data_IF_705327869487
#
_entry.id   IF_705327869487
#
_cell.length_a   1.000
_cell.length_b   1.000
_cell.length_c   1.000
_cell.angle_alpha   90.00
_cell.angle_beta   90.00
_cell.angle_gamma   90.00
#
_symmetry.space_group_name_H-M   'P 1'
#
loop_
_entity.id
_entity.type
_entity.pdbx_description
1 polymer ?
#
# COMPACT_ATOMS: atom_id res chain seq x y z
N UNK A 1 32.73 17.83 -3.05
CA UNK A 1 31.76 17.34 -2.58
C UNK A 1 31.56 16.10 -2.65
N UNK A 2 31.78 15.54 -1.05
CA UNK A 2 32.33 14.39 -0.11
C UNK A 2 30.71 13.53 -1.18
N UNK A 3 31.15 12.01 -1.60
CA UNK A 3 30.27 11.23 -1.86
C UNK A 3 29.24 10.86 -0.47
N UNK A 4 28.06 10.52 -0.03
CA UNK A 4 27.78 10.36 1.18
C UNK A 4 28.04 8.87 1.42
N UNK A 5 28.23 8.69 2.72
CA UNK A 5 28.94 6.97 3.58
C UNK A 5 28.26 6.51 2.80
N UNK A 6 28.94 5.07 1.69
CA UNK A 6 28.12 3.73 1.13
C UNK A 6 27.16 3.23 2.50
N UNK A 7 25.75 3.06 2.51
CA UNK A 7 24.97 2.88 2.99
C UNK A 7 24.26 1.29 2.59
N UNK A 8 25.54 0.34 1.90
CA UNK A 8 25.12 -0.99 2.07
C UNK A 8 25.94 -1.83 2.94
N UNK A 9 24.64 -2.91 3.61
CA UNK A 9 25.35 -3.39 3.98
C UNK A 9 25.37 -5.14 3.31
N UNK A 10 26.73 -5.88 4.46
CA UNK A 10 26.63 -7.22 4.00
C UNK A 10 26.01 -8.43 4.11
N UNK A 11 24.81 -8.00 5.16
CA UNK A 11 24.00 -9.38 5.45
C UNK A 11 22.73 -8.65 6.01
N UNK A 12 22.06 -9.04 6.22
CA UNK A 12 20.40 -8.44 6.79
C UNK A 12 20.68 -9.36 8.08
N UNK A 13 19.99 -9.39 8.99
CA UNK A 13 20.13 -10.33 10.78
C UNK A 13 19.12 -11.07 10.44
N UNK A 14 19.00 -12.23 9.88
CA UNK A 14 18.05 -12.96 9.51
C UNK A 14 17.78 -14.51 10.84
N UNK A 15 18.92 -14.41 11.71
CA UNK A 15 19.23 -14.97 12.67
C UNK A 15 18.34 -15.22 13.96
N UNK A 16 17.03 -16.32 14.44
CA UNK A 16 16.25 -15.94 15.45
C UNK A 16 16.57 -15.64 16.48
N UNK A 17 17.67 -15.96 17.49
CA UNK A 17 18.17 -15.36 18.37
C UNK A 17 18.90 -14.07 18.19
N UNK A 18 19.37 -13.29 17.39
CA UNK A 18 20.01 -12.16 17.27
C UNK A 18 19.08 -10.80 17.16
N UNK A 19 17.78 -11.24 16.57
CA UNK A 19 15.89 -10.33 16.18
C UNK A 19 16.09 -10.38 17.50
N UNK A 20 15.46 -11.31 17.97
CA UNK A 20 14.83 -11.55 19.20
C UNK A 20 15.77 -10.81 20.43
N UNK A 21 16.58 -10.94 20.46
CA UNK A 21 17.51 -10.28 21.40
C UNK A 21 17.67 -8.39 21.21
N UNK A 22 17.84 -8.21 19.96
CA UNK A 22 17.53 -6.63 19.80
C UNK A 22 16.15 -6.50 20.28
N UNK A 23 14.69 -7.12 19.88
CA UNK A 23 13.45 -6.35 19.86
C UNK A 23 13.22 -6.49 21.49
N UNK A 24 14.00 -7.63 22.35
CA UNK A 24 13.52 -8.11 23.69
C UNK A 24 14.45 -6.37 24.05
N UNK A 25 15.65 -6.04 23.65
CA UNK A 25 16.25 -4.90 24.72
C UNK A 25 15.25 -3.92 24.16
N UNK A 26 15.00 -3.44 23.45
CA UNK A 26 13.71 -2.36 22.90
C UNK A 26 12.80 -2.01 23.59
N UNK A 27 12.24 -3.41 23.67
CA UNK A 27 10.90 -3.46 24.76
C UNK A 27 11.14 -3.20 26.05
N UNK A 28 12.26 -3.73 26.64
CA UNK A 28 13.21 -3.68 28.30
C UNK A 28 13.46 -1.69 28.60
N UNK A 29 14.04 -1.51 27.18
CA UNK A 29 14.25 0.37 27.43
C UNK A 29 12.98 0.39 27.30
N UNK A 30 11.81 0.57 26.79
CA UNK A 30 10.48 1.01 26.48
C UNK A 30 10.04 0.98 27.50
N UNK A 31 10.09 -0.04 28.24
CA UNK A 31 8.96 -0.13 29.79
C UNK A 31 9.67 -0.10 31.02
N UNK A 32 11.20 0.69 30.75
CA UNK A 32 11.79 0.69 32.03
C UNK A 32 11.62 2.54 32.41
N UNK A 33 11.18 2.86 31.07
CA UNK A 33 10.26 4.26 31.12
C UNK A 33 9.40 4.59 31.04
N UNK A 34 8.11 3.50 31.29
CA UNK A 34 6.57 3.66 32.18
C UNK A 34 7.68 4.15 33.45
N UNK A 35 8.10 2.86 34.42
CA UNK A 35 8.66 3.38 35.59
C UNK A 35 9.18 4.73 36.50
N UNK A 36 10.09 4.81 35.36
CA UNK A 36 10.15 6.34 35.96
C UNK A 36 9.31 7.41 35.66
N UNK A 37 8.46 7.59 34.63
CA UNK A 37 7.68 8.44 34.34
C UNK A 37 6.24 8.39 35.33
N UNK A 38 6.25 6.96 35.71
CA UNK A 38 4.81 6.97 36.82
C UNK A 38 5.30 7.22 38.04
N UNK A 39 6.74 7.48 38.44
CA UNK A 39 6.73 8.81 39.63
C UNK A 39 6.59 9.96 39.42
N UNK A 40 7.54 10.44 38.27
CA UNK A 40 7.45 12.01 38.20
C UNK A 40 5.82 12.90 37.62
N UNK A 41 5.00 11.60 37.08
CA UNK A 41 3.73 12.12 36.96
C UNK A 41 2.62 12.24 38.14
N UNK A 42 3.41 11.40 39.55
CA UNK A 42 2.17 11.34 40.78
C UNK A 42 1.75 12.98 40.97
N UNK A 43 2.67 13.82 40.93
CA UNK A 43 2.22 14.91 41.31
C UNK A 43 1.52 15.86 40.46
N UNK A 44 1.94 15.50 39.08
CA UNK A 44 1.14 16.10 37.85
C UNK A 44 -0.38 16.63 37.85
N UNK A 45 -1.33 17.72 37.32
CA UNK A 45 -2.46 17.65 37.03
C UNK A 45 -3.31 17.30 35.88
N UNK A 46 -4.41 16.89 36.32
CA UNK A 46 -4.81 15.70 35.04
C UNK A 46 -4.93 16.78 33.54
N UNK A 47 -4.50 17.22 32.94
CA UNK A 47 -4.02 17.81 31.66
C UNK A 47 -2.68 17.62 31.61
N UNK A 48 -1.92 17.68 32.57
CA UNK A 48 -0.51 17.57 32.57
C UNK A 48 0.31 16.01 32.40
N UNK A 49 -1.00 15.03 33.19
CA UNK A 49 -0.69 13.92 33.15
C UNK A 49 -1.26 13.85 31.77
N UNK A 50 -1.84 13.83 30.86
CA UNK A 50 -2.63 13.61 29.62
C UNK A 50 -1.62 14.14 28.26
N UNK A 51 -0.85 14.95 28.46
CA UNK A 51 -0.23 15.49 27.95
C UNK A 51 1.56 14.80 27.89
N UNK A 52 1.45 14.50 29.23
CA UNK A 52 3.17 14.09 29.52
C UNK A 52 2.91 12.15 28.99
N UNK A 53 1.87 12.09 29.19
CA UNK A 53 1.44 10.30 28.68
C UNK A 53 1.46 10.04 26.97
N UNK A 54 0.85 11.00 26.54
CA UNK A 54 1.17 11.13 24.86
C UNK A 54 2.30 11.67 24.47
N UNK A 55 3.45 12.29 25.21
CA UNK A 55 4.65 12.88 24.98
C UNK A 55 5.41 11.21 25.62
N UNK A 56 5.20 10.83 26.16
CA UNK A 56 5.97 9.27 26.92
C UNK A 56 5.35 8.25 25.50
N UNK A 57 4.37 8.36 25.42
CA UNK A 57 3.98 7.26 23.83
C UNK A 57 4.38 7.57 22.77
N UNK A 58 4.22 9.29 22.34
CA UNK A 58 5.07 9.04 20.88
C UNK A 58 6.96 9.01 21.19
N UNK A 59 7.83 9.23 22.12
CA UNK A 59 8.63 8.60 22.50
C UNK A 59 8.85 7.35 22.28
N UNK A 60 8.31 6.64 22.80
CA UNK A 60 8.04 4.97 22.97
C UNK A 60 8.33 4.24 21.86
N UNK A 61 7.16 5.07 20.74
CA UNK A 61 6.76 4.86 19.34
C UNK A 61 8.10 5.21 18.63
N UNK A 62 8.60 6.27 19.05
CA UNK A 62 10.10 6.90 17.82
C UNK A 62 11.04 5.86 18.34
N UNK A 63 11.44 5.40 19.60
CA UNK A 63 12.15 4.60 19.71
C UNK A 63 11.90 3.14 19.11
N UNK A 64 11.09 2.35 19.24
CA UNK A 64 10.73 1.26 18.61
C UNK A 64 10.86 1.32 17.25
N UNK A 65 9.91 2.83 16.52
CA UNK A 65 10.31 2.55 15.01
C UNK A 65 12.02 2.65 14.31
N UNK A 66 12.50 3.17 15.20
CA UNK A 66 13.93 3.47 14.96
C UNK A 66 14.52 2.25 15.49
N UNK A 67 14.29 1.17 16.33
CA UNK A 67 15.33 -0.47 16.59
C UNK A 67 14.49 -0.97 15.35
N UNK A 68 13.44 -1.35 14.92
CA UNK A 68 12.94 -1.97 14.01
C UNK A 68 13.27 -1.52 12.38
N UNK A 69 13.10 -0.28 12.33
CA UNK A 69 14.24 0.15 10.99
C UNK A 69 15.95 -0.54 10.87
N UNK A 70 16.30 -0.71 12.00
CA UNK A 70 17.55 -1.42 11.85
C UNK A 70 17.62 -3.11 11.71
N UNK A 71 16.47 -3.58 12.18
CA UNK A 71 16.91 -5.01 11.83
C UNK A 71 16.07 -5.41 10.26
N UNK A 72 16.00 -4.31 9.65
CA UNK A 72 15.16 -3.98 7.91
C UNK A 72 14.55 -5.52 7.58
N UNK A 73 14.27 -5.85 6.21
CA UNK A 73 13.88 -6.83 5.63
C UNK A 73 12.33 -7.18 6.16
N UNK A 74 11.85 -8.08 6.50
CA UNK A 74 10.54 -8.35 7.19
C UNK A 74 10.13 -7.18 8.31
N UNK A 75 10.48 -7.53 9.07
CA UNK A 75 10.40 -6.16 10.74
C UNK A 75 9.62 -4.92 9.59
N UNK A 76 10.24 -4.88 8.58
CA UNK A 76 10.27 -3.47 8.53
C UNK A 76 8.99 -3.18 7.56
N UNK A 77 8.79 -4.36 6.63
CA UNK A 77 7.66 -4.66 5.72
C UNK A 77 6.77 -4.77 7.27
N UNK A 78 6.32 -5.14 7.85
CA UNK A 78 5.54 -5.25 8.91
C UNK A 78 5.29 -4.12 9.66
N UNK A 79 6.50 -3.48 9.76
CA UNK A 79 5.81 -1.84 10.29
C UNK A 79 4.94 -0.98 9.20
N UNK A 80 5.14 -1.05 7.97
CA UNK A 80 5.09 -0.59 6.95
C UNK A 80 3.39 -0.85 6.70
N UNK A 81 3.18 -2.28 7.13
CA UNK A 81 1.86 -2.51 7.03
C UNK A 81 0.95 -1.71 8.49
N UNK A 82 1.66 -2.06 9.10
CA UNK A 82 1.26 -1.89 10.67
C UNK A 82 1.26 -0.24 10.63
N UNK A 83 2.28 0.57 9.72
CA UNK A 83 1.55 2.33 9.43
C UNK A 83 0.15 2.06 8.66
N UNK A 84 -0.27 1.64 8.27
CA UNK A 84 -1.01 1.41 6.96
C UNK A 84 -2.50 1.24 7.57
N UNK A 85 -2.35 -0.21 8.37
CA UNK A 85 -3.59 -0.74 8.90
C UNK A 85 -3.97 -0.04 10.10
N UNK A 86 -2.90 -0.16 11.40
CA UNK A 86 -2.41 0.42 11.97
C UNK A 86 -3.55 1.03 13.41
N UNK A 87 -3.96 2.08 12.48
CA UNK A 87 -5.44 3.06 12.86
C UNK A 87 -6.51 2.83 13.47
N UNK A 88 -6.65 1.21 13.11
CA UNK A 88 -7.80 0.53 13.81
C UNK A 88 -7.42 -0.18 15.08
N UNK A 89 -6.64 -0.50 15.53
CA UNK A 89 -5.66 -1.07 16.96
C UNK A 89 -4.63 -0.47 17.67
N UNK A 90 -3.83 0.38 16.56
CA UNK A 90 -3.22 1.31 17.83
C UNK A 90 -3.10 2.60 17.78
N UNK A 91 -2.96 2.96 18.52
CA UNK A 91 -2.40 4.69 19.35
C UNK A 91 -2.02 5.49 17.67
N UNK A 92 -2.56 6.81 17.62
CA UNK A 92 -2.08 7.37 16.68
C UNK A 92 -0.24 7.72 16.80
N UNK A 93 0.16 7.75 17.48
CA UNK A 93 1.37 8.00 18.18
C UNK A 93 2.55 6.62 18.00
N UNK A 94 2.26 5.87 17.43
CA UNK A 94 2.58 4.48 17.17
C UNK A 94 2.43 4.52 15.57
N UNK A 95 1.68 4.88 14.91
CA UNK A 95 1.40 4.65 13.35
C UNK A 95 2.17 6.16 13.27
N UNK A 96 1.73 6.80 13.44
CA UNK A 96 3.16 8.14 13.09
C UNK A 96 4.39 7.93 12.92
N UNK A 97 4.75 6.66 14.31
CA UNK A 97 6.70 6.58 14.56
C UNK A 97 6.67 5.69 13.31
N UNK A 98 5.57 4.32 12.73
CA UNK A 98 5.74 3.98 11.86
C UNK A 98 6.14 3.91 10.30
N UNK A 99 5.17 5.06 10.25
CA UNK A 99 5.51 5.66 8.59
C UNK A 99 6.77 6.09 8.72
N UNK A 100 8.07 6.46 9.72
CA UNK A 100 9.62 6.66 9.22
C UNK A 100 9.66 5.38 8.92
N UNK A 101 9.17 4.42 8.77
CA UNK A 101 10.26 3.39 7.94
C UNK A 101 9.87 3.25 6.65
N UNK A 102 9.60 4.32 5.97
CA UNK A 102 9.10 3.89 4.74
C UNK A 102 10.40 4.31 3.49
N UNK A 103 10.80 4.99 4.60
CA UNK A 103 12.54 6.12 3.82
C UNK A 103 13.79 5.54 3.89
N UNK A 104 13.99 4.44 4.33
CA UNK A 104 15.29 3.50 4.66
C UNK A 104 15.57 2.24 4.61
N UNK A 105 15.63 2.21 3.45
CA UNK A 105 15.85 0.44 2.20
C UNK A 105 17.54 0.76 2.22
N UNK A 106 18.40 0.20 3.49
CA UNK A 106 19.75 0.07 3.01
C UNK A 106 19.61 -1.28 1.96
N UNK A 107 20.80 -0.98 0.84
CA UNK A 107 21.17 -2.11 -0.09
C UNK A 107 21.71 -2.99 0.45
N UNK A 108 21.99 -4.34 0.17
CA UNK A 108 22.81 -5.47 0.35
C UNK A 108 24.39 -4.95 -0.80
N UNK A 109 25.52 -5.40 -0.50
CA UNK A 109 26.46 -5.87 -1.30
C UNK A 109 26.27 -6.59 -2.39
N UNK A 110 26.91 -6.63 -3.36
CA UNK A 110 26.54 -6.99 -4.44
C UNK A 110 26.91 -8.65 -4.09
N UNK A 111 27.56 -9.06 -3.40
CA UNK A 111 28.38 -10.18 -3.30
C UNK A 111 27.61 -11.52 -2.44
N UNK A 112 26.46 -10.79 -1.81
CA UNK A 112 25.48 -11.70 -1.26
C UNK A 112 24.01 -11.45 -2.00
N UNK A 113 23.62 -10.55 -2.81
CA UNK A 113 22.74 -10.70 -4.02
C UNK A 113 23.36 -11.75 -5.37
N UNK A 114 24.86 -12.13 -5.21
CA UNK A 114 25.44 -13.13 -6.61
C UNK A 114 25.48 -14.23 -5.78
N UNK A 115 25.76 -14.34 -4.85
CA UNK A 115 25.63 -15.75 -3.79
C UNK A 115 23.84 -16.43 -4.27
N UNK A 116 23.05 -15.36 -3.63
CA UNK A 116 21.75 -15.88 -4.13
C UNK A 116 21.22 -15.90 -5.81
N UNK A 117 22.01 -15.22 -6.68
CA UNK A 117 21.51 -15.55 -7.84
C UNK A 117 22.61 -17.06 -8.16
N UNK A 118 23.40 -17.46 -7.66
CA UNK A 118 23.59 -18.45 -8.03
C UNK A 118 23.39 -19.74 -7.73
N UNK A 119 22.76 -19.64 -6.58
CA UNK A 119 21.99 -20.28 -5.90
C UNK A 119 20.73 -21.00 -6.49
N UNK A 120 20.13 -19.48 -7.07
CA UNK A 120 18.62 -19.87 -7.37
C UNK A 120 18.74 -20.10 -8.85
N UNK A 121 19.47 -19.63 -9.43
CA UNK A 121 19.63 -19.86 -11.06
C UNK A 121 21.02 -20.87 -12.09
N UNK A 122 21.74 -21.47 -11.15
CA UNK A 122 23.01 -21.85 -11.35
C UNK A 122 24.10 -20.65 -12.52
N UNK A 123 25.65 -21.57 -12.43
CA UNK A 123 26.55 -20.53 -13.51
C UNK A 123 25.95 -20.72 -14.69
N UNK A 124 25.60 -21.85 -15.72
CA UNK A 124 24.82 -21.99 -16.77
C UNK A 124 23.95 -20.55 -17.43
N UNK A 125 22.97 -20.57 -16.32
CA UNK A 125 22.28 -19.18 -16.67
C UNK A 125 22.63 -17.97 -16.49
N UNK A 126 22.97 -17.73 -15.60
CA UNK A 126 24.08 -16.41 -14.73
C UNK A 126 25.23 -16.18 -16.47
N UNK A 127 25.40 -16.92 -16.72
CA UNK A 127 26.20 -16.69 -17.99
C UNK A 127 26.23 -15.92 -19.27
N UNK A 128 24.51 -16.15 -19.52
CA UNK A 128 23.64 -15.57 -20.26
C UNK A 128 23.44 -14.20 -20.01
N UNK A 129 23.63 -13.76 -18.62
CA UNK A 129 23.31 -12.36 -18.61
C UNK A 129 24.12 -11.62 -17.89
N UNK A 130 24.37 -10.33 -19.04
CA UNK A 130 25.26 -9.39 -17.54
C UNK A 130 24.48 -8.58 -16.61
N UNK A 131 24.97 -8.62 -15.75
CA UNK A 131 23.98 -7.46 -14.54
C UNK A 131 24.57 -6.46 -13.98
N UNK A 132 23.75 -5.83 -13.76
CA UNK A 132 24.69 -4.31 -13.02
C UNK A 132 24.53 -4.99 -11.33
N UNK A 133 26.17 -4.72 -11.04
CA UNK A 133 25.82 -4.92 -9.77
C UNK A 133 25.40 -3.74 -8.81
N UNK A 134 24.96 -2.40 -9.26
CA UNK A 134 24.30 -1.17 -8.45
C UNK A 134 23.13 -1.66 -9.13
N UNK A 135 22.28 -1.79 -7.63
CA UNK A 135 20.87 -1.55 -7.31
C UNK A 135 19.95 -0.76 -8.38
N UNK A 136 19.14 -1.01 -9.57
CA UNK A 136 18.39 0.28 -9.55
C UNK A 136 17.46 0.75 -8.92
N UNK A 137 16.87 -0.09 -8.03
CA UNK A 137 16.16 -0.32 -6.70
C UNK A 137 16.53 -0.97 -5.54
N UNK A 138 15.85 -0.25 -4.58
CA UNK A 138 16.61 -1.10 -3.23
C UNK A 138 14.58 -1.15 -2.41
N UNK A 139 14.09 -2.45 -2.10
CA UNK A 139 12.95 -2.51 -1.28
C UNK A 139 12.98 -3.46 -0.09
N UNK A 140 11.52 -3.42 0.38
CA UNK A 140 11.94 -4.04 1.97
C UNK A 140 12.52 -5.55 1.65
N UNK A 141 11.59 -5.78 1.09
CA UNK A 141 11.98 -7.91 1.12
C UNK A 141 13.69 -8.13 0.23
N UNK A 142 13.75 -7.01 -1.09
CA UNK A 142 14.76 -6.97 -1.86
C UNK A 142 15.11 -6.24 -2.81
N UNK A 143 16.10 -6.35 -3.66
CA UNK A 143 16.49 -5.52 -4.58
C UNK A 143 16.46 -5.54 -6.00
N UNK A 144 16.66 -4.93 -6.94
CA UNK A 144 16.11 -5.16 -8.04
C UNK A 144 17.62 -4.40 -9.24
N UNK A 145 18.14 -5.60 -9.64
CA UNK A 145 19.14 -4.80 -10.82
C UNK A 145 18.66 -5.17 -12.06
N UNK A 146 19.08 -3.88 -12.98
CA UNK A 146 19.24 -3.78 -14.46
C UNK A 146 20.13 -5.06 -14.88
N UNK A 147 19.65 -5.88 -16.02
CA UNK A 147 20.46 -6.91 -16.53
C UNK A 147 19.88 -6.79 -18.27
N UNK A 148 21.19 -7.61 -19.09
CA UNK A 148 21.06 -7.67 -20.27
C UNK A 148 21.09 -9.23 -21.06
N UNK A 149 20.14 -9.70 -21.48
CA UNK A 149 20.60 -10.74 -21.85
C UNK A 149 21.55 -11.16 -23.09
N UNK A 150 22.59 -11.83 -22.92
CA UNK A 150 23.73 -11.79 -24.04
C UNK A 150 23.28 -11.61 -25.48
N UNK A 151 22.57 -12.61 -25.79
CA UNK A 151 22.22 -13.59 -27.08
C UNK A 151 21.50 -12.79 -28.00
N UNK A 152 20.66 -11.38 -27.18
CA UNK A 152 19.75 -10.90 -28.29
C UNK A 152 19.80 -9.10 -27.63
N UNK A 153 20.53 -9.38 -26.93
CA UNK A 153 20.73 -7.57 -26.51
C UNK A 153 19.56 -6.81 -25.19
N UNK A 154 18.11 -8.13 -25.19
CA UNK A 154 17.42 -7.67 -24.17
C UNK A 154 17.62 -7.33 -23.19
N UNK A 155 16.89 -5.79 -22.70
CA UNK A 155 17.25 -5.90 -21.99
C UNK A 155 16.03 -5.57 -20.35
N UNK A 156 16.45 -6.42 -19.48
CA UNK A 156 16.05 -6.77 -18.56
C UNK A 156 15.94 -6.16 -17.08
N UNK A 157 14.68 -6.60 -15.78
CA UNK A 157 15.05 -6.20 -14.22
C UNK A 157 15.15 -7.66 -13.88
N UNK A 158 16.00 -7.92 -12.89
CA UNK A 158 15.87 -8.78 -11.94
C UNK A 158 15.86 -8.40 -10.61
N UNK A 159 14.17 -8.26 -10.10
CA UNK A 159 13.93 -8.72 -8.91
C UNK A 159 14.59 -9.56 -7.79
N UNK A 160 15.73 -9.56 -6.81
CA UNK A 160 16.44 -10.33 -5.95
C UNK A 160 15.90 -10.32 -4.49
N UNK A 161 14.98 -11.50 -3.88
CA UNK A 161 14.82 -11.28 -2.68
C UNK A 161 16.13 -11.53 -1.73
N UNK A 162 16.35 -10.46 -1.32
CA UNK A 162 17.02 -10.89 0.27
C UNK A 162 17.37 -12.18 0.69
N UNK A 163 18.51 -12.44 1.22
CA UNK A 163 18.81 -14.04 1.74
C UNK A 163 17.97 -14.48 2.88
N UNK A 164 17.34 -15.28 2.99
CA UNK A 164 16.50 -15.29 4.47
C UNK A 164 15.58 -15.01 4.97
N UNK A 165 15.12 -13.70 4.00
CA UNK A 165 14.15 -13.06 4.68
C UNK A 165 12.52 -13.50 5.07
N UNK A 166 12.65 -14.65 3.69
CA UNK A 166 10.88 -15.66 3.59
C UNK A 166 11.52 -16.27 5.07
N UNK A 167 12.30 -17.18 5.60
CA UNK A 167 12.35 -17.83 6.76
C UNK A 167 12.51 -16.85 8.07
N UNK A 168 12.39 -15.72 8.16
CA UNK A 168 11.95 -14.94 9.09
C UNK A 168 10.77 -14.19 9.51
N UNK A 169 9.87 -14.21 8.41
CA UNK A 169 9.17 -13.42 8.27
C UNK A 169 7.81 -14.36 9.99
N UNK A 170 7.88 -15.46 9.98
CA UNK A 170 6.87 -15.68 10.89
C UNK A 170 7.57 -15.49 12.20
N UNK A 171 9.03 -15.83 12.65
CA UNK A 171 9.51 -15.17 13.94
C UNK A 171 9.57 -13.79 13.92
N UNK A 172 9.25 -13.31 12.96
CA UNK A 172 9.59 -11.55 12.96
C UNK A 172 8.14 -11.28 13.31
N UNK A 173 7.53 -11.47 12.76
CA UNK A 173 5.65 -11.61 13.25
C UNK A 173 5.33 -11.57 14.56
N UNK A 174 5.97 -12.76 15.53
CA UNK A 174 6.12 -13.38 16.50
C UNK A 174 6.54 -12.63 17.77
N UNK A 175 7.94 -11.70 17.02
CA UNK A 175 8.37 -11.24 18.09
C UNK A 175 7.95 -9.46 18.39
N UNK A 176 7.13 -9.24 17.14
CA UNK A 176 6.53 -7.62 17.33
C UNK A 176 5.21 -7.93 17.79
N UNK A 177 4.48 -8.91 17.89
CA UNK A 177 3.59 -9.22 18.69
C UNK A 177 3.13 -9.90 20.38
N UNK A 178 4.71 -10.34 20.38
CA UNK A 178 5.26 -10.23 21.84
C UNK A 178 5.34 -8.64 22.45
N UNK A 179 6.14 -8.16 21.81
CA UNK A 179 6.60 -6.39 21.67
C UNK A 179 5.20 -5.57 22.06
N UNK A 180 4.52 -5.67 21.31
CA UNK A 180 3.16 -4.64 21.33
C UNK A 180 2.36 -5.19 22.69
N UNK A 181 2.45 -6.41 22.55
CA UNK A 181 1.70 -6.92 24.10
C UNK A 181 2.41 -6.93 25.24
N UNK A 182 3.56 -6.89 25.43
CA UNK A 182 4.16 -6.37 26.89
C UNK A 182 3.60 -4.99 27.26
N UNK A 183 4.11 -3.70 26.13
CA UNK A 183 3.88 -2.65 25.99
C UNK A 183 2.41 -2.28 25.77
N UNK A 184 1.60 -3.15 26.32
CA UNK A 184 0.49 -2.74 26.63
C UNK A 184 -0.17 -1.64 25.38
N UNK A 185 -0.10 -1.68 24.18
CA UNK A 185 0.21 -0.41 22.95
C UNK A 185 -1.32 -0.95 22.25
N UNK A 186 -1.50 -2.02 22.28
CA UNK A 186 -2.86 -2.74 21.68
C UNK A 186 -4.14 -2.01 22.44
N UNK A 187 -5.09 -1.45 21.54
CA UNK A 187 -6.40 -0.91 21.95
C UNK A 187 -7.22 -1.71 21.62
N UNK A 188 -7.34 -2.33 20.68
CA UNK A 188 -8.52 -3.80 20.36
C UNK A 188 -7.72 -5.17 19.60
N UNK A 189 -7.69 -6.13 20.52
CA UNK A 189 -6.86 -7.34 20.71
C UNK A 189 -7.59 -8.16 19.45
N UNK A 190 -8.72 -8.13 19.65
CA UNK A 190 -9.80 -9.00 18.11
C UNK A 190 -9.07 -8.74 17.00
N UNK A 191 -9.32 -7.18 16.48
CA UNK A 191 -9.24 -6.45 15.52
C UNK A 191 -7.54 -6.76 15.10
N UNK A 192 -6.74 -6.44 16.38
CA UNK A 192 -5.27 -6.56 15.86
C UNK A 192 -4.68 -8.33 15.46
N UNK A 193 -5.32 -9.16 16.35
CA UNK A 193 -5.29 -10.83 15.66
C UNK A 193 -5.79 -10.95 14.78
N UNK A 194 -6.50 -10.59 13.98
CA UNK A 194 -7.23 -10.36 13.18
C UNK A 194 -6.62 -10.04 11.71
N UNK A 195 -6.22 -8.55 11.95
CA UNK A 195 -5.15 -8.69 10.56
C UNK A 195 -4.24 -8.50 10.79
N UNK A 196 -3.41 -9.35 11.80
CA UNK A 196 -2.30 -9.83 12.26
C UNK A 196 -1.80 -10.93 11.49
N UNK A 197 -3.32 -11.81 11.60
CA UNK A 197 -3.14 -13.11 10.14
C UNK A 197 -3.12 -12.59 9.12
N UNK A 198 -3.83 -12.01 8.29
CA UNK A 198 -3.69 -11.47 7.17
C UNK A 198 -2.53 -10.83 6.45
N UNK A 199 -2.42 -9.95 7.04
CA UNK A 199 -0.58 -9.56 7.63
C UNK A 199 0.24 -10.92 6.99
N UNK A 200 0.50 -11.15 7.73
CA UNK A 200 0.95 -12.62 7.79
C UNK A 200 0.80 -13.33 6.60
N UNK A 201 -0.22 -13.71 6.23
CA UNK A 201 -0.78 -14.38 5.07
C UNK A 201 -0.30 -13.43 3.63
N UNK A 202 -0.26 -12.28 3.24
CA UNK A 202 0.18 -11.06 2.48
C UNK A 202 1.99 -11.29 2.50
N UNK A 203 2.37 -10.78 3.76
CA UNK A 203 3.52 -11.28 3.25
C UNK A 203 4.27 -12.40 3.29
N UNK A 204 3.99 -13.70 3.50
CA UNK A 204 4.16 -15.13 2.87
C UNK A 204 3.90 -14.79 1.59
N UNK A 205 2.83 -14.55 0.44
CA UNK A 205 2.43 -13.91 -0.54
C UNK A 205 3.93 -13.21 -1.36
N UNK A 206 4.07 -11.79 -0.68
CA UNK A 206 4.96 -11.03 -1.38
C UNK A 206 6.67 -11.32 -1.29
N UNK A 207 7.01 -12.41 -0.74
CA UNK A 207 7.96 -13.58 -0.46
C UNK A 207 7.63 -14.47 -1.84
N UNK A 208 6.66 -14.82 -2.46
CA UNK A 208 6.76 -15.72 -3.36
C UNK A 208 6.58 -15.23 -4.94
N UNK A 209 7.94 -15.52 -5.63
CA UNK A 209 8.10 -14.51 -6.87
C UNK A 209 7.94 -15.30 -7.73
N UNK A 210 7.18 -16.58 -7.82
CA UNK A 210 6.63 -17.33 -8.91
C UNK A 210 5.31 -16.99 -9.18
N UNK A 211 4.39 -16.78 -7.66
CA UNK A 211 3.02 -16.17 -7.63
C UNK A 211 3.10 -14.82 -8.69
N UNK A 212 4.13 -13.81 -8.08
CA UNK A 212 4.09 -12.39 -8.19
C UNK A 212 4.34 -12.55 -9.97
N UNK A 213 5.11 -13.51 -10.69
CA UNK A 213 5.28 -14.08 -12.22
C UNK A 213 4.25 -14.19 -12.58
N UNK A 214 3.29 -15.37 -12.14
CA UNK A 214 1.94 -16.00 -12.50
C UNK A 214 0.65 -14.37 -12.71
N UNK A 215 0.99 -13.40 -11.47
CA UNK A 215 0.15 -12.63 -11.11
C UNK A 215 0.27 -11.15 -12.46
N UNK A 216 1.82 -11.40 -12.91
CA UNK A 216 2.13 -10.62 -14.08
C UNK A 216 2.19 -11.45 -15.03
N UNK A 217 1.84 -12.48 -15.58
CA UNK A 217 1.35 -12.52 -16.61
C UNK A 217 -0.08 -12.39 -16.99
N UNK A 218 -1.13 -12.93 -16.24
CA UNK A 218 -2.10 -12.94 -15.79
C UNK A 218 -2.79 -11.23 -16.29
N UNK A 219 -1.97 -10.22 -15.32
CA UNK A 219 -1.84 -8.81 -15.84
C UNK A 219 -2.06 -8.34 -17.24
N UNK A 220 -0.94 -9.26 -17.37
CA UNK A 220 -0.68 -8.69 -19.13
C UNK A 220 -1.69 -9.42 -19.78
N UNK A 221 -2.54 -10.82 -19.43
CA UNK A 221 -3.25 -11.17 -20.38
C UNK A 221 -4.63 -9.95 -20.71
N UNK A 222 -5.19 -9.71 -19.38
CA UNK A 222 -6.18 -8.59 -18.95
C UNK A 222 -6.17 -7.40 -19.72
N UNK A 223 -4.87 -7.26 -19.73
CA UNK A 223 -4.78 -5.96 -20.57
C UNK A 223 -4.26 -6.07 -21.98
N UNK A 224 -4.30 -6.99 -22.37
CA UNK A 224 -3.85 -7.23 -24.02
C UNK A 224 -4.74 -6.54 -24.96
N UNK A 225 -3.70 -5.59 -25.18
CA UNK A 225 -4.46 -5.16 -27.09
C UNK A 225 -4.92 -3.84 -25.94
N UNK A 226 -4.85 -3.23 -24.79
CA UNK A 226 -5.12 -1.95 -24.46
C UNK A 226 -3.88 -1.06 -24.30
N UNK A 227 -3.74 0.18 -25.17
CA UNK A 227 -2.56 0.68 -25.27
C UNK A 227 -2.24 1.80 -24.07
N UNK A 228 -2.96 2.19 -23.48
CA UNK A 228 -2.68 2.93 -22.47
C UNK A 228 -2.19 2.30 -21.32
N UNK A 229 -1.73 0.66 -20.94
CA UNK A 229 -0.89 -0.16 -19.88
C UNK A 229 -0.08 -0.60 -20.81
N UNK A 230 1.35 -0.92 -19.70
CA UNK A 230 2.63 -1.47 -20.43
C UNK A 230 2.67 -2.57 -19.16
N UNK A 231 2.88 -4.00 -19.06
CA UNK A 231 2.95 -4.83 -18.20
C UNK A 231 4.57 -5.48 -18.82
N UNK A 232 5.54 -5.32 -17.95
CA UNK A 232 6.20 -6.03 -18.14
C UNK A 232 6.72 -7.69 -18.30
N UNK A 233 7.36 -8.38 -19.67
CA UNK A 233 7.03 -9.36 -20.08
C UNK A 233 7.70 -10.80 -18.38
N UNK A 234 7.45 -11.23 -18.70
CA UNK A 234 7.74 -12.12 -17.21
C UNK A 234 9.28 -13.44 -18.68
N UNK A 235 10.33 -13.66 -17.77
CA UNK A 235 11.02 -14.42 -18.20
C UNK A 235 10.92 -15.50 -17.20
N UNK A 236 10.55 -16.75 -17.61
CA UNK A 236 10.36 -17.95 -16.59
C UNK A 236 11.88 -18.29 -16.31
N UNK A 237 12.23 -18.52 -17.82
CA UNK A 237 13.94 -19.32 -17.67
C UNK A 237 14.85 -18.56 -16.50
N UNK A 238 14.73 -17.21 -16.12
CA UNK A 238 15.83 -16.30 -15.28
C UNK A 238 15.03 -16.10 -13.85
N UNK A 239 13.63 -16.68 -13.95
CA UNK A 239 12.86 -16.83 -12.39
C UNK A 239 12.57 -17.96 -11.48
N UNK A 240 12.74 -17.75 -10.28
CA UNK A 240 12.32 -18.63 -9.58
C UNK A 240 11.86 -18.10 -8.32
N UNK A 241 11.35 -19.04 -6.86
CA UNK A 241 10.47 -18.43 -5.87
C UNK A 241 11.16 -17.17 -5.21
N UNK A 242 12.65 -17.35 -6.02
CA UNK A 242 13.27 -15.87 -5.00
C UNK A 242 13.95 -14.74 -5.91
N UNK A 243 13.30 -15.24 -7.44
CA UNK A 243 14.41 -14.50 -8.34
C UNK A 243 12.90 -13.86 -9.24
N UNK A 244 12.62 -12.64 -10.00
CA UNK A 244 11.86 -12.35 -10.69
C UNK A 244 12.54 -11.65 -12.34
N UNK A 245 12.47 -12.07 -12.83
CA UNK A 245 13.29 -11.26 -13.87
C UNK A 245 11.97 -11.08 -15.40
N UNK A 246 12.01 -9.74 -15.48
CA UNK A 246 10.66 -9.36 -16.10
C UNK A 246 11.69 -8.07 -17.47
N UNK A 247 10.98 -7.95 -18.64
CA UNK A 247 11.91 -6.98 -19.33
C UNK A 247 11.70 -5.56 -18.62
N UNK A 248 12.72 -5.05 -19.03
CA UNK A 248 13.38 -3.69 -18.41
C UNK A 248 11.90 -3.01 -19.39
N UNK A 249 11.28 -2.15 -18.33
CA UNK A 249 10.18 -1.28 -18.69
C UNK A 249 10.69 0.26 -18.58
N UNK A 250 11.10 1.65 -19.69
CA UNK A 250 11.53 2.97 -18.95
C UNK A 250 10.42 3.85 -18.91
N UNK A 251 10.47 4.54 -18.12
CA UNK A 251 9.37 5.25 -17.69
C UNK A 251 9.52 6.17 -16.31
N UNK A 252 8.61 7.47 -16.35
CA UNK A 252 9.06 8.55 -15.36
C UNK A 252 8.14 8.43 -14.21
N UNK A 253 8.67 8.77 -12.93
CA UNK A 253 8.01 8.73 -11.75
C UNK A 253 6.60 9.44 -12.18
N UNK A 254 5.57 9.06 -11.45
CA UNK A 254 4.66 10.20 -11.47
C UNK A 254 4.70 11.52 -11.34
N UNK A 255 5.43 11.78 -10.41
CA UNK A 255 5.77 13.10 -9.22
C UNK A 255 6.54 13.99 -10.34
N UNK A 256 7.33 13.42 -11.50
CA UNK A 256 8.36 13.95 -11.86
C UNK A 256 7.73 15.38 -12.73
N UNK A 257 8.74 16.34 -13.00
CA UNK A 257 8.54 17.88 -13.51
C UNK A 257 7.95 17.18 -14.93
N UNK A 258 8.44 16.51 -15.85
CA UNK A 258 8.09 16.78 -17.18
C UNK A 258 6.90 15.89 -17.29
N UNK A 259 6.25 14.71 -15.75
CA UNK A 259 4.92 14.46 -16.30
C UNK A 259 3.96 15.95 -15.80
N UNK A 260 4.11 16.35 -14.72
CA UNK A 260 3.76 17.54 -13.91
C UNK A 260 3.12 18.62 -15.22
N UNK A 261 4.06 18.89 -15.81
CA UNK A 261 4.27 19.72 -17.21
C UNK A 261 3.41 19.26 -18.28
N UNK A 262 2.42 17.97 -18.17
CA UNK A 262 1.68 17.82 -19.17
C UNK A 262 0.62 18.03 -19.80
N UNK A 263 0.21 18.49 -20.57
CA UNK A 263 -1.06 19.28 -20.73
C UNK A 263 -2.25 18.57 -19.94
N UNK A 264 -3.62 19.63 -19.31
CA UNK A 264 -4.87 18.82 -18.62
C UNK A 264 -5.07 17.38 -19.57
N UNK A 265 -5.25 17.74 -20.68
CA UNK A 265 -5.79 16.56 -21.95
C UNK A 265 -4.64 15.51 -21.68
N UNK A 266 -3.57 15.08 -21.52
CA UNK A 266 -2.70 14.43 -21.27
C UNK A 266 -2.61 13.52 -19.64
N UNK A 267 -2.73 14.81 -19.09
CA UNK A 267 -2.82 14.04 -17.45
C UNK A 267 -3.81 13.46 -17.04
N UNK A 268 -5.01 14.10 -17.77
CA UNK A 268 -6.43 13.48 -17.49
C UNK A 268 -6.46 11.86 -17.98
N UNK A 269 -5.78 12.06 -19.34
CA UNK A 269 -5.95 10.09 -19.93
C UNK A 269 -5.23 9.29 -18.98
N UNK A 270 -3.72 9.86 -18.57
CA UNK A 270 -3.61 8.94 -17.32
C UNK A 270 -4.18 8.45 -16.34
N UNK A 271 -5.05 9.81 -15.91
CA UNK A 271 -5.67 9.85 -14.14
C UNK A 271 -7.21 8.67 -14.47
N UNK A 272 -7.34 9.08 -15.53
CA UNK A 272 -8.63 7.98 -16.26
C UNK A 272 -8.07 6.49 -16.34
N UNK A 273 -6.65 6.14 -16.98
CA UNK A 273 -6.49 4.52 -17.16
C UNK A 273 -6.16 4.21 -15.76
N UNK A 274 -5.53 4.82 -14.45
CA UNK A 274 -5.28 4.96 -13.43
C UNK A 274 -6.58 4.31 -12.62
N UNK A 275 -7.37 5.02 -12.57
CA UNK A 275 -9.04 4.74 -12.23
C UNK A 275 -9.83 3.37 -12.78
N UNK A 276 -9.72 3.68 -14.30
CA UNK A 276 -9.72 2.66 -14.91
C UNK A 276 -9.99 1.26 -14.76
N UNK A 277 -8.01 1.16 -14.59
CA UNK A 277 -7.23 -0.27 -14.21
C UNK A 277 -7.98 -0.48 -12.92
N UNK A 278 -8.18 0.13 -11.55
CA UNK A 278 -8.72 -0.22 -10.77
C UNK A 278 -10.00 -0.90 -10.31
N UNK A 279 -10.93 -0.24 -11.47
CA UNK A 279 -12.87 -0.50 -11.57
C UNK A 279 -12.48 -1.87 -12.12
N UNK A 280 -11.33 -2.22 -13.71
CA UNK A 280 -11.59 -3.60 -14.14
C UNK A 280 -11.36 -4.18 -13.04
N UNK A 281 -9.70 -4.24 -12.36
CA UNK A 281 -9.33 -5.12 -11.53
C UNK A 281 -10.21 -5.61 -10.36
N UNK A 282 -11.01 -4.56 -9.77
CA UNK A 282 -12.11 -5.11 -9.09
C UNK A 282 -13.32 -5.48 -9.63
N UNK A 283 -13.91 -5.29 -10.56
CA UNK A 283 -15.04 -5.39 -11.47
C UNK A 283 -15.02 -6.55 -12.44
N UNK A 284 -14.12 -6.47 -13.20
CA UNK A 284 -14.08 -7.39 -13.95
C UNK A 284 -13.22 -8.66 -13.99
N UNK A 285 -11.97 -8.32 -12.96
CA UNK A 285 -10.85 -9.55 -12.60
C UNK A 285 -11.73 -10.31 -11.40
N UNK A 286 -12.38 -9.45 -10.69
CA UNK A 286 -12.48 -9.96 -8.62
C UNK A 286 -11.28 -10.09 -8.74
N UNK A 287 -10.18 -9.59 -8.65
CA UNK A 287 -8.72 -9.32 -7.97
C UNK A 287 -8.05 -7.70 -8.60
N UNK A 288 -7.95 -7.60 -6.78
CA UNK A 288 -6.89 -6.27 -7.48
C UNK A 288 -5.35 -5.96 -6.85
N UNK A 289 -4.56 -5.34 -6.92
CA UNK A 289 -3.37 -5.13 -6.66
C UNK A 289 -3.59 -4.15 -5.73
N UNK A 290 -3.37 -5.06 -4.70
CA UNK A 290 -3.57 -4.13 -2.89
C UNK A 290 -2.32 -2.94 -2.77
N UNK A 291 -1.12 -2.79 -3.11
CA UNK A 291 -0.28 -1.95 -3.08
C UNK A 291 -0.14 -0.43 -3.90
N UNK A 292 -0.75 0.66 -3.59
CA UNK A 292 -0.92 1.29 -4.27
C UNK A 292 0.39 2.36 -4.16
N UNK A 293 1.29 2.04 -3.86
CA UNK A 293 3.01 2.89 -3.63
C UNK A 293 3.03 3.42 -4.81
N UNK A 294 3.15 4.69 -5.67
CA UNK A 294 3.45 4.99 -6.58
C UNK A 294 4.65 4.74 -7.13
N UNK A 295 5.73 4.08 -6.55
CA UNK A 295 6.60 3.06 -7.21
C UNK A 295 6.02 1.92 -7.58
N UNK A 296 5.19 1.44 -7.89
CA UNK A 296 4.88 0.05 -8.98
C UNK A 296 4.67 0.97 -10.02
N UNK A 297 4.73 2.37 -10.51
CA UNK A 297 3.94 2.66 -11.53
C UNK A 297 4.89 3.12 -12.49
N UNK A 298 5.08 3.71 -13.39
CA UNK A 298 6.08 4.78 -14.02
C UNK A 298 5.31 5.18 -15.57
N UNK A 299 5.41 6.53 -15.82
CA UNK A 299 4.78 7.06 -16.76
C UNK A 299 5.56 6.80 -18.58
N UNK A 300 4.96 6.72 -18.99
CA UNK A 300 6.18 6.46 -20.49
C UNK A 300 5.48 8.08 -21.85
N UNK A 301 6.04 8.63 -21.68
CA UNK A 301 5.32 9.39 -22.31
C UNK A 301 5.45 9.39 -24.04
N UNK A 302 3.99 9.35 -24.52
CA UNK A 302 3.85 8.85 -26.08
C UNK A 302 4.33 10.46 -26.65
N UNK A 303 5.13 9.72 -27.91
CA UNK A 303 5.74 10.39 -29.20
C UNK A 303 4.79 10.98 -30.11
N UNK A 304 3.52 11.43 -29.98
CA UNK A 304 2.45 11.99 -30.62
C UNK A 304 1.73 10.73 -31.87
N UNK A 305 2.61 9.72 -31.73
CA UNK A 305 1.77 8.45 -32.53
C UNK A 305 1.32 7.30 -31.22
N UNK A 306 1.94 7.25 -30.68
CA UNK A 306 1.40 6.36 -28.86
C UNK A 306 1.22 7.45 -28.05
N UNK A 307 -0.11 7.30 -27.40
CA UNK A 307 -0.24 7.50 -26.16
C UNK A 307 0.52 7.79 -25.24
N UNK A 308 0.22 8.58 -23.91
CA UNK A 308 1.01 8.51 -22.67
C UNK A 308 0.95 7.07 -22.45
N UNK A 309 1.59 6.39 -21.67
CA UNK A 309 1.03 4.89 -20.87
C UNK A 309 1.74 4.76 -19.59
N UNK A 310 0.75 3.65 -18.65
CA UNK A 310 0.89 3.73 -17.54
C UNK A 310 2.02 1.91 -17.47
N UNK A 311 2.90 2.22 -17.22
CA UNK A 311 3.77 1.03 -17.12
C UNK A 311 3.49 0.64 -15.67
N UNK A 312 3.02 -0.90 -15.61
CA UNK A 312 2.71 -0.95 -14.61
C UNK A 312 3.92 -2.47 -13.90
N UNK A 313 4.62 -2.07 -13.10
CA UNK A 313 5.88 -3.06 -12.63
C UNK A 313 5.90 -4.32 -11.09
N UNK A 314 4.05 -4.11 -10.55
CA UNK A 314 4.96 -4.91 -9.27
C UNK A 314 3.18 -5.38 -9.00
N UNK A 315 3.42 -7.28 -9.23
CA UNK A 315 1.82 -7.22 -8.89
C UNK A 315 1.69 -8.60 -7.85
N UNK A 316 2.95 -8.48 -7.10
CA UNK A 316 3.20 -9.36 -5.74
C UNK A 316 1.64 -9.48 -4.52
N UNK A 317 1.49 -7.96 -4.42
CA UNK A 317 0.13 -8.07 -3.67
C UNK A 317 -0.76 -8.18 -4.44
N UNK A 318 -1.25 -9.25 -5.18
CA UNK A 318 -2.90 -9.64 -5.72
C UNK A 318 -3.85 -10.10 -4.57
N UNK A 319 -4.87 -9.85 -4.56
CA UNK A 319 -6.21 -10.36 -3.58
C UNK A 319 -7.19 -10.23 -4.31
N UNK A 320 -7.64 -11.71 -4.18
CA UNK A 320 -8.84 -12.12 -4.63
C UNK A 320 -10.35 -12.27 -3.81
N UNK A 321 -11.33 -11.26 -4.94
CA UNK A 321 -12.39 -11.34 -3.59
C UNK A 321 -13.31 -12.14 -4.22
N UNK A 322 -14.47 -12.97 -3.05
CA UNK A 322 -15.46 -13.50 -3.34
C UNK A 322 -16.65 -13.23 -3.64
N UNK A 323 -17.44 -13.81 -4.98
CA UNK A 323 -18.24 -13.22 -5.48
C UNK A 323 -19.54 -12.70 -4.71
N UNK A 324 -19.53 -13.25 -3.49
CA UNK A 324 -20.76 -12.55 -2.57
C UNK A 324 -20.35 -11.71 -1.87
N UNK A 325 -19.02 -10.95 -2.24
CA UNK A 325 -18.43 -10.02 -1.54
C UNK A 325 -18.96 -9.06 -2.54
N UNK A 326 -18.34 -9.16 -4.01
CA UNK A 326 -18.30 -8.61 -4.90
C UNK A 326 -19.53 -7.63 -5.48
N UNK A 327 -20.81 -8.91 -5.59
CA UNK A 327 -21.93 -8.33 -6.37
C UNK A 327 -22.72 -7.62 -4.78
N UNK A 328 -23.22 -7.92 -3.96
CA UNK A 328 -23.68 -6.81 -3.07
C UNK A 328 -22.66 -4.97 -3.04
N UNK A 329 -21.53 -5.36 -2.71
CA UNK A 329 -20.44 -4.04 -3.19
C UNK A 329 -20.62 -3.24 -4.57
N UNK A 330 -20.71 -4.09 -5.93
CA UNK A 330 -21.38 -3.47 -7.11
C UNK A 330 -22.50 -2.79 -6.89
N UNK A 331 -23.69 -3.35 -5.90
CA UNK A 331 -24.76 -2.92 -5.75
C UNK A 331 -24.75 -1.82 -5.03
N UNK A 332 -23.94 -1.89 -3.66
CA UNK A 332 -23.83 -0.69 -3.26
C UNK A 332 -23.77 0.52 -4.12
N UNK A 333 -22.01 0.62 -4.51
CA UNK A 333 -21.38 1.69 -5.36
C UNK A 333 -22.35 2.23 -6.47
N UNK A 334 -23.33 1.38 -7.35
CA UNK A 334 -23.80 1.56 -8.14
C UNK A 334 -25.15 2.70 -7.40
N UNK A 335 -25.63 2.30 -5.97
CA UNK A 335 -26.54 2.92 -5.34
C UNK A 335 -26.21 4.60 -4.66
N UNK A 336 -24.81 4.54 -4.47
CA UNK A 336 -23.80 5.66 -4.54
C UNK A 336 -23.76 6.04 -5.53
N UNK A 337 -23.15 5.94 -7.01
CA UNK A 337 -23.18 7.14 -8.04
C UNK A 337 -24.42 7.36 -8.29
N UNK A 338 -25.61 6.71 -8.37
CA UNK A 338 -27.14 7.24 -8.39
C UNK A 338 -27.78 8.31 -6.96
N UNK A 339 -26.93 8.33 -6.21
CA UNK A 339 -27.68 9.10 -5.24
C UNK A 339 -28.81 8.30 -3.86
N UNK A 340 -28.92 6.99 -4.00
CA UNK A 340 -30.01 5.95 -3.86
C UNK A 340 -29.72 5.99 -2.46
N UNK A 341 -29.60 6.77 -1.25
CA UNK A 341 -29.22 6.24 0.06
C UNK A 341 -29.79 5.13 0.84
N UNK A 342 -30.86 4.74 0.68
CA UNK A 342 -31.73 3.63 1.06
C UNK A 342 -31.17 2.40 0.72
N UNK A 343 -30.96 2.15 -1.02
CA UNK A 343 -30.52 1.33 -1.51
C UNK A 343 -29.45 1.28 -1.23
N UNK A 344 -28.38 2.04 -0.64
CA UNK A 344 -27.00 2.20 -0.44
C UNK A 344 -26.88 1.42 0.75
N UNK A 345 -27.81 1.71 2.02
CA UNK A 345 -27.96 1.40 3.60
C UNK A 345 -28.19 -0.05 3.13
N UNK A 346 -29.33 -0.31 2.44
CA UNK A 346 -29.37 -2.06 2.23
C UNK A 346 -28.16 -2.95 1.76
N UNK A 347 -27.35 -2.62 0.95
CA UNK A 347 -26.24 -3.30 0.63
C UNK A 347 -25.30 -3.12 1.64
N UNK A 348 -25.08 -2.09 2.30
CA UNK A 348 -24.22 -2.09 3.19
C UNK A 348 -23.83 -2.81 4.64
N UNK A 349 -25.65 -2.95 4.72
CA UNK A 349 -26.04 -3.89 5.81
C UNK A 349 -25.76 -5.40 5.31
N UNK A 350 -25.75 -5.84 4.31
CA UNK A 350 -26.23 -6.96 3.84
C UNK A 350 -24.70 -7.37 3.71
N UNK A 351 -23.73 -6.51 3.40
CA UNK A 351 -21.48 -6.41 3.70
C UNK A 351 -21.30 -6.65 4.87
N UNK A 352 -22.39 -6.81 6.05
CA UNK A 352 -21.76 -6.44 7.74
C UNK A 352 -21.14 -4.85 7.59
N UNK A 353 -21.11 -4.00 6.72
CA UNK A 353 -20.53 -2.72 7.11
C UNK A 353 -21.22 -1.94 8.63
N UNK A 354 -23.04 -2.15 8.67
CA UNK A 354 -23.80 -1.45 9.30
C UNK A 354 -24.36 -3.07 9.73
N UNK A 355 -25.33 -2.66 10.92
CA UNK A 355 -26.43 -3.33 11.68
C UNK A 355 -27.67 -2.76 11.12
N UNK A 356 -29.40 -3.45 11.07
CA UNK A 356 -30.11 -3.10 11.10
C UNK A 356 -30.84 -2.39 11.80
N UNK A 357 -30.46 -3.33 13.33
CA UNK A 357 -30.85 -2.71 14.31
C UNK A 357 -30.17 -1.26 15.09
N UNK A 358 -28.79 -0.43 14.30
CA UNK A 358 -28.14 0.34 14.78
C UNK A 358 -29.55 1.86 14.64
N UNK A 359 -28.97 2.71 15.36
CA UNK A 359 -29.82 3.83 15.38
C UNK A 359 -30.07 4.44 14.24
N UNK A 360 -31.35 5.12 13.60
CA UNK A 360 -30.97 6.06 12.36
C UNK A 360 -29.84 6.77 12.05
N UNK A 361 -29.76 7.41 12.99
CA UNK A 361 -28.58 8.86 12.71
C UNK A 361 -26.86 8.16 12.65
N UNK A 362 -27.15 7.04 13.40
CA UNK A 362 -25.49 6.08 12.88
C UNK A 362 -25.71 5.74 11.81
N UNK A 363 -26.57 5.14 11.00
CA UNK A 363 -26.72 4.47 9.85
C UNK A 363 -26.64 5.78 8.77
N UNK A 364 -27.63 7.33 8.92
CA UNK A 364 -27.40 8.23 8.19
C UNK A 364 -25.79 9.09 8.11
N UNK A 365 -25.46 8.93 9.15
CA UNK A 365 -23.89 9.24 9.31
C UNK A 365 -23.01 8.61 8.71
N UNK A 366 -23.05 6.94 8.43
CA UNK A 366 -22.57 6.27 7.79
C UNK A 366 -22.35 6.44 6.42
N UNK A 367 -23.75 6.50 6.41
CA UNK A 367 -24.10 7.06 4.59
C UNK A 367 -23.56 8.37 4.04
N UNK A 368 -23.50 9.05 5.10
CA UNK A 368 -22.91 10.97 4.65
C UNK A 368 -21.57 10.47 4.42
N UNK A 369 -20.79 10.16 5.22
CA UNK A 369 -18.77 9.62 5.04
C UNK A 369 -18.55 8.09 4.30
N UNK A 370 -19.72 7.71 3.76
CA UNK A 370 -19.06 6.73 2.41
C UNK A 370 -19.15 7.03 1.30
N UNK A 371 -20.36 8.03 1.11
CA UNK A 371 -20.98 8.49 -0.52
C UNK A 371 -20.07 9.91 -0.58
N UNK A 372 -19.79 10.66 0.55
CA UNK A 372 -18.82 11.32 -0.07
C UNK A 372 -17.37 10.81 -0.12
N UNK A 373 -17.01 9.37 0.37
CA UNK A 373 -15.44 9.24 -0.27
C UNK A 373 -16.06 8.83 -2.27
N UNK A 374 -17.33 8.29 -2.62
CA UNK A 374 -17.64 7.84 -3.64
C UNK A 374 -18.16 9.28 -4.39
N UNK A 375 -18.15 10.84 -3.82
CA UNK A 375 -18.32 11.75 -4.64
C UNK A 375 -17.49 11.85 -5.95
N UNK A 376 -16.35 11.82 -6.18
CA UNK A 376 -15.78 12.04 -7.80
C UNK A 376 -16.33 10.99 -8.68
N UNK A 377 -16.94 9.72 -8.13
CA UNK A 377 -17.57 9.22 -9.00
C UNK A 377 -19.20 8.91 -9.30
N UNK A 378 -19.69 9.84 -8.77
CA UNK A 378 -21.13 10.17 -8.95
C UNK A 378 -21.82 10.70 -10.30
N UNK A 379 -22.53 9.80 -10.67
CA UNK A 379 -23.63 10.13 -11.80
C UNK A 379 -23.52 11.34 -11.79
N UNK A 380 -23.96 12.61 -10.96
CA UNK A 380 -24.01 13.67 -11.10
C UNK A 380 -23.35 14.30 -9.73
N UNK A 381 -23.12 15.83 -10.11
CA UNK A 381 -22.42 15.94 -8.93
C UNK A 381 -23.27 17.60 -8.24
N UNK A 382 -24.75 17.29 -8.30
CA UNK A 382 -25.44 18.27 -7.50
C UNK A 382 -25.10 18.70 -5.78
N UNK A 383 -24.67 17.57 -4.91
CA UNK A 383 -24.36 17.80 -3.59
C UNK A 383 -22.29 17.73 -3.59
N UNK A 384 -22.03 18.62 -4.91
CA UNK A 384 -20.39 18.44 -4.93
C UNK A 384 -20.51 20.44 -4.09
N UNK A 385 -19.26 20.14 -3.50
CA UNK A 385 -19.20 21.57 -3.74
C UNK A 385 -18.22 22.25 -4.78
N UNK A 386 -19.16 23.56 -5.57
CA UNK A 386 -18.62 24.52 -6.55
C UNK A 386 -17.04 24.43 -6.63
N UNK A 387 -16.19 24.93 -5.48
CA UNK A 387 -15.31 24.89 -5.21
C UNK A 387 -14.59 23.53 -6.49
N UNK A 388 -15.06 22.71 -5.84
CA UNK A 388 -14.64 21.07 -6.31
C UNK A 388 -15.08 20.82 -7.77
N UNK A 389 -15.57 21.36 -8.52
CA UNK A 389 -15.71 21.14 -10.14
C UNK A 389 -14.89 22.85 -11.28
N UNK A 390 -14.48 22.81 -11.88
CA UNK A 390 -14.41 23.35 -13.05
C UNK A 390 -15.95 23.90 -13.80
N UNK A 391 -15.69 25.29 -14.78
CA UNK A 391 -16.44 25.74 -15.23
C UNK A 391 -17.18 25.02 -16.30
N UNK A 392 -16.83 23.83 -16.66
CA UNK A 392 -17.40 22.61 -17.33
C UNK A 392 -17.80 21.72 -16.28
N UNK A 393 -18.25 22.02 -15.52
CA UNK A 393 -19.00 20.86 -14.30
C UNK A 393 -17.62 19.56 -14.17
N UNK A 394 -16.94 20.26 -14.39
CA UNK A 394 -15.89 18.20 -14.57
C UNK A 394 -15.01 18.55 -12.99
N UNK A 395 -14.94 17.18 -12.36
CA UNK A 395 -14.47 17.41 -10.83
C UNK A 395 -12.89 17.84 -10.82
N UNK A 396 -12.39 18.17 -10.05
CA UNK A 396 -11.20 19.07 -10.02
C UNK A 396 -10.35 17.86 -8.96
N UNK A 397 -10.08 16.95 -9.22
CA UNK A 397 -9.58 15.99 -8.27
C UNK A 397 -8.38 16.77 -6.94
N UNK A 398 -7.62 17.14 -7.89
CA UNK A 398 -6.13 17.93 -6.70
C UNK A 398 -7.25 19.19 -5.53
N UNK A 399 -7.88 19.84 -6.32
CA UNK A 399 -8.83 21.34 -5.76
C UNK A 399 -10.28 20.70 -4.56
N UNK A 400 -10.20 19.77 -4.86
CA UNK A 400 -12.13 18.96 -4.18
C UNK A 400 -11.78 19.14 -2.90
N UNK A 401 -10.39 18.92 -1.97
CA UNK A 401 -10.26 18.68 -0.40
C UNK A 401 -10.48 17.66 0.08
N UNK A 402 -11.47 16.79 -0.91
CA UNK A 402 -12.26 15.29 -0.32
C UNK A 402 -11.39 14.45 0.87
N UNK A 403 -10.01 14.20 0.23
CA UNK A 403 -9.45 13.34 1.94
C UNK A 403 -9.89 14.22 3.21
N UNK A 404 -9.61 15.26 3.33
CA UNK A 404 -9.62 16.54 4.87
C UNK A 404 -11.33 16.41 4.86
N UNK A 405 -12.27 16.56 3.70
CA UNK A 405 -13.72 16.88 4.21
C UNK A 405 -14.31 15.23 4.78
N UNK A 406 -13.74 13.97 4.21
CA UNK A 406 -14.05 13.18 4.57
C UNK A 406 -13.40 12.77 5.87
N UNK A 407 -11.97 13.05 6.45
CA UNK A 407 -11.43 12.85 7.71
C UNK A 407 -12.14 13.15 8.56
N UNK A 408 -12.93 14.43 8.53
CA UNK A 408 -13.52 15.64 9.50
C UNK A 408 -14.97 14.93 9.54
N UNK A 409 -15.75 14.52 8.64
CA UNK A 409 -17.12 13.77 8.94
C UNK A 409 -16.24 12.39 9.67
N UNK A 410 -15.46 11.68 9.41
CA UNK A 410 -15.12 10.19 9.94
C UNK A 410 -14.52 10.36 11.72
N UNK A 411 -13.94 11.56 11.60
CA UNK A 411 -13.49 11.89 13.09
C UNK A 411 -15.02 12.23 14.15
N UNK A 412 -15.80 12.88 13.44
CA UNK A 412 -17.27 13.03 14.00
C UNK A 412 -18.10 11.62 14.36
N UNK A 413 -18.31 10.27 13.42
CA UNK A 413 -18.63 9.13 13.27
C UNK A 413 -17.77 8.57 14.36
N UNK A 414 -16.61 8.51 13.70
CA UNK A 414 -15.96 7.01 15.17
C UNK A 414 -15.68 7.39 16.83
N UNK A 415 -16.38 8.61 17.23
CA UNK A 415 -16.83 9.00 18.47
C UNK A 415 -18.04 7.75 18.83
N UNK A 416 -18.77 7.41 18.08
CA UNK A 416 -19.98 6.44 18.58
C UNK A 416 -19.35 5.58 19.11
N UNK A 417 -20.60 4.97 19.75
CA UNK A 417 -20.06 3.46 20.70
C UNK A 417 -20.38 2.50 19.56
N UNK A 418 -21.40 2.23 18.02
CA UNK A 418 -21.80 1.45 17.35
C UNK A 418 -20.50 1.53 16.29
N UNK A 419 -19.36 2.29 16.50
CA UNK A 419 -17.98 1.74 15.22
C UNK A 419 -17.52 0.72 15.25
N UNK A 420 -18.14 -0.05 14.27
CA UNK A 420 -17.35 -1.21 13.60
C UNK A 420 -16.36 -1.66 13.00
N UNK A 421 -15.39 -2.28 12.83
CA UNK A 421 -14.34 -2.56 12.18
C UNK A 421 -15.04 -3.07 10.53
N UNK A 422 -14.56 -2.79 9.54
CA UNK A 422 -15.19 -2.95 7.97
C UNK A 422 -14.95 -4.31 7.86
N UNK A 423 -15.90 -4.67 7.25
CA UNK A 423 -14.93 -6.45 6.50
C UNK A 423 -13.12 -6.26 6.05
N UNK A 424 -13.30 -7.06 6.34
CA UNK A 424 -11.26 -7.19 5.70
C UNK A 424 -11.13 -6.84 4.35
N UNK A 425 -11.49 -7.13 3.32
CA UNK A 425 -11.97 -7.19 1.86
C UNK A 425 -12.11 -5.41 1.57
N UNK A 426 -12.88 -4.67 1.90
CA UNK A 426 -12.85 -3.48 2.81
C UNK A 426 -11.97 -2.40 2.49
N UNK A 427 -11.33 -3.25 3.34
CA UNK A 427 -10.19 -2.52 3.97
C UNK A 427 -8.79 -2.33 2.85
N UNK A 428 -8.57 -3.50 1.68
CA UNK A 428 -7.73 -3.57 1.25
C UNK A 428 -7.97 -2.68 -0.44
N UNK A 429 -9.28 -2.98 -0.56
CA UNK A 429 -10.25 -2.27 -1.76
C UNK A 429 -10.14 -0.58 -0.96
N UNK A 430 -10.41 0.13 0.10
CA UNK A 430 -10.57 1.07 0.18
C UNK A 430 -8.73 1.86 0.33
N UNK A 431 -7.76 1.04 0.57
CA UNK A 431 -6.48 1.69 0.47
C UNK A 431 -6.13 1.44 -1.01
N UNK A 432 -6.84 0.83 -2.06
CA UNK A 432 -6.22 0.97 -3.45
C UNK A 432 -7.07 1.98 -4.29
N UNK A 433 -8.16 2.28 -3.64
CA UNK A 433 -8.84 3.17 -4.02
C UNK A 433 -8.35 5.24 -3.19
N UNK A 434 -7.91 4.66 -2.13
CA UNK A 434 -7.28 6.36 -1.61
C UNK A 434 -5.58 5.87 -2.04
N UNK A 435 -5.16 5.53 -2.95
CA UNK A 435 -3.89 5.27 -3.66
C UNK A 435 -4.18 5.81 -4.83
N UNK A 436 -5.62 5.28 -5.30
CA UNK A 436 -5.64 5.86 -6.87
C UNK A 436 -5.93 7.11 -7.07
N UNK A 437 -7.25 7.58 -6.00
CA UNK A 437 -7.67 9.01 -5.69
C UNK A 437 -5.72 9.62 -5.41
N UNK A 438 -5.48 9.17 -4.89
CA UNK A 438 -3.99 9.76 -4.54
C UNK A 438 -3.00 10.44 -6.40
N UNK A 439 -2.90 9.43 -7.18
CA UNK A 439 -2.64 9.41 -7.97
C UNK A 439 -2.90 10.52 -9.27
N UNK A 440 -4.60 10.37 -8.81
CA UNK A 440 -5.54 11.17 -9.87
C UNK A 440 -4.95 12.35 -9.48
N UNK A 441 -5.06 12.70 -7.85
CA UNK A 441 -4.43 13.76 -7.36
C UNK A 441 -3.12 14.68 -8.01
N UNK A 442 -2.51 14.15 -7.75
CA UNK A 442 -1.06 14.04 -7.96
C UNK A 442 -0.38 14.87 -9.52
N UNK A 443 -1.39 13.65 -10.28
CA UNK A 443 -1.84 14.05 -12.18
C UNK A 443 -2.28 16.08 -11.81
N UNK A 444 -2.99 16.17 -10.98
CA UNK A 444 -4.32 17.67 -11.25
C UNK A 444 -5.04 17.58 -12.24
N UNK A 445 -5.63 16.78 -11.98
CA UNK A 445 -6.47 15.96 -13.58
C UNK A 445 -8.33 16.51 -13.23
N UNK A 446 -8.83 17.10 -13.99
CA UNK A 446 -9.69 17.39 -14.17
C UNK A 446 -10.58 16.54 -15.03
N UNK A 447 -11.63 15.63 -14.28
CA UNK A 447 -12.80 14.34 -15.01
C UNK A 447 -13.56 14.41 -14.40
N UNK A 448 -14.71 13.51 -14.55
CA UNK A 448 -16.00 13.19 -14.18
C UNK A 448 -15.40 11.47 -14.33
N UNK A 449 -14.96 10.90 -13.16
CA UNK A 449 -15.10 9.66 -12.54
C UNK A 449 -16.06 8.60 -12.98
N UNK A 450 -17.54 9.21 -12.55
CA UNK A 450 -18.47 8.38 -12.74
C UNK A 450 -18.72 7.76 -14.41
N UNK A 451 -18.63 8.67 -15.40
CA UNK A 451 -18.20 8.30 -16.68
C UNK A 451 -17.15 6.75 -17.00
N UNK A 452 -16.24 6.89 -16.01
CA UNK A 452 -15.14 6.11 -15.98
C UNK A 452 -16.02 4.59 -15.29
N UNK A 453 -17.07 4.68 -14.35
CA UNK A 453 -17.50 3.92 -13.55
C UNK A 453 -18.43 3.28 -14.07
N UNK A 454 -19.81 4.09 -15.00
CA UNK A 454 -20.60 3.46 -15.77
C UNK A 454 -20.80 2.21 -16.10
N UNK A 455 -19.75 2.00 -16.96
CA UNK A 455 -18.94 0.46 -17.34
C UNK A 455 -19.26 -0.17 -17.03
N UNK A 456 -19.15 -0.37 -15.68
CA UNK A 456 -18.80 -1.50 -14.22
C UNK A 456 -19.92 -2.26 -13.80
N UNK A 457 -21.08 -0.93 -13.71
CA UNK A 457 -22.11 -1.16 -13.06
C UNK A 457 -23.42 -1.74 -13.87
N UNK A 458 -23.28 -1.84 -14.85
CA UNK A 458 -24.03 -2.81 -15.65
C UNK A 458 -24.01 -4.38 -15.44
#
# INVERSE_FOLDING_TARGET
MTSPPDKRIKRIKTGFFERRMEMAKAGFISGSKILTHSATNFWASPEEKERNNKKLMSERAQYMASEMGKLKGSVVKIGQMMALYGEYFLPKEITDALHTLEENTAELEWSAIETQLLQELGAHKLAKLEIDETPLAAASLGQVHRARRIEDGQELCIKVQYPGVAKSIDSDFNAIIQLLTLSQMITSKRAFEQWFREARAMLHQEVDYLQEAHNTEFAAQMLTGDLRYIVPQVFREFSSKKILTTSYEPGLVVTAAKVKKLSLRRRNHLAKASLDLFLSELFAWGEIQTDPNFGNYRVRLGDGKQPDQLVLLDFGAMKKFPPNFLNPFRNMISAAHHNRRDAFLENAIALEFMRADYPEDVLQNFADVAMEIIEPLAANYHNVPDFALNPKGEYRWAESKLPRRVAKKASQASLSKYFALPPKEFMFMNRKLMGVYSFVKTLGAEFNGGEVLKKYLS
#
